data_IF_806846549377
#
_entry.id   IF_806846549377
#
_cell.length_a   1.000
_cell.length_b   1.000
_cell.length_c   1.000
_cell.angle_alpha   90.00
_cell.angle_beta   90.00
_cell.angle_gamma   90.00
#
_symmetry.space_group_name_H-M   'P 1'
#
loop_
_entity.id
_entity.type
_entity.pdbx_description
1 polymer ?
#
# COMPACT_ATOMS: atom_id res chain seq x y z
N UNK A 1 -30.17 40.39 12.01
CA UNK A 1 -30.31 39.38 10.89
C UNK A 1 -28.93 38.57 10.56
N UNK A 2 -28.27 39.68 9.80
CA UNK A 2 -26.56 39.38 9.06
C UNK A 2 -25.85 38.57 10.55
N UNK A 3 -25.67 38.83 11.82
CA UNK A 3 -25.34 38.77 12.89
C UNK A 3 -25.39 37.37 13.11
N UNK A 4 -26.65 36.71 13.35
CA UNK A 4 -26.62 35.30 13.62
C UNK A 4 -26.63 34.68 12.40
N UNK A 5 -26.61 35.19 10.81
CA UNK A 5 -26.21 34.33 9.80
C UNK A 5 -24.50 34.24 10.41
N UNK A 6 -23.77 35.23 10.61
CA UNK A 6 -22.12 35.03 10.76
C UNK A 6 -21.73 33.66 12.22
N UNK A 7 -23.15 34.06 13.06
CA UNK A 7 -22.63 32.88 14.38
C UNK A 7 -22.95 31.98 14.03
N UNK A 8 -23.73 31.45 12.93
CA UNK A 8 -24.21 29.89 12.52
C UNK A 8 -23.09 29.51 11.17
N UNK A 9 -22.65 30.14 11.16
CA UNK A 9 -21.48 30.24 9.59
C UNK A 9 -20.21 29.94 10.25
N UNK A 10 -20.10 30.58 11.44
CA UNK A 10 -18.72 30.56 12.36
C UNK A 10 -18.82 29.05 13.06
N UNK A 11 -19.68 29.02 13.54
CA UNK A 11 -20.16 27.42 14.58
C UNK A 11 -20.48 26.70 13.50
N UNK A 12 -20.46 26.59 12.47
CA UNK A 12 -20.48 25.27 11.22
C UNK A 12 -19.08 25.59 11.15
N UNK A 13 -17.99 26.23 10.88
CA UNK A 13 -16.87 26.09 10.00
C UNK A 13 -15.90 25.39 12.13
N UNK A 14 -16.30 25.88 12.83
CA UNK A 14 -15.61 25.34 14.14
C UNK A 14 -15.69 23.69 14.57
N UNK A 15 -17.21 23.52 14.01
CA UNK A 15 -17.74 22.10 13.93
C UNK A 15 -16.74 21.08 12.54
N UNK A 16 -16.49 21.58 11.90
CA UNK A 16 -15.90 20.62 11.02
C UNK A 16 -13.97 20.99 10.43
N UNK A 17 -13.87 22.00 11.87
CA UNK A 17 -12.50 22.07 12.02
C UNK A 17 -11.86 20.78 12.66
N UNK A 18 -12.88 21.00 14.03
CA UNK A 18 -12.62 20.14 15.40
C UNK A 18 -13.07 18.53 14.67
N UNK A 19 -13.96 18.33 13.86
CA UNK A 19 -13.92 17.20 13.13
C UNK A 19 -12.89 16.36 12.27
N UNK A 20 -11.75 17.27 11.42
CA UNK A 20 -10.91 16.79 10.95
C UNK A 20 -9.76 16.54 11.71
N UNK A 21 -9.70 17.16 13.04
CA UNK A 21 -9.12 16.96 14.57
C UNK A 21 -9.11 15.26 15.11
N UNK A 22 -10.26 15.15 15.01
CA UNK A 22 -10.54 13.86 15.97
C UNK A 22 -10.84 12.74 14.33
N UNK A 23 -9.91 12.66 13.44
CA UNK A 23 -10.03 11.48 12.72
C UNK A 23 -8.77 10.87 13.28
N UNK A 24 -8.92 9.98 14.04
CA UNK A 24 -8.37 8.88 15.34
C UNK A 24 -7.27 8.78 14.01
N UNK A 25 -5.92 9.09 14.95
CA UNK A 25 -4.15 8.47 14.57
C UNK A 25 -3.82 8.48 13.18
N UNK A 26 -3.34 9.97 12.96
CA UNK A 26 -2.54 10.33 12.33
C UNK A 26 -1.49 9.73 11.99
N UNK A 27 -0.94 8.94 13.27
CA UNK A 27 0.29 8.28 13.46
C UNK A 27 -0.01 6.52 12.51
N UNK A 28 -1.02 6.45 13.06
CA UNK A 28 -1.72 5.11 12.09
C UNK A 28 -1.84 4.78 10.68
N UNK A 29 -2.56 5.83 9.99
CA UNK A 29 -2.28 6.26 8.74
C UNK A 29 -0.96 6.43 7.64
N UNK A 30 0.01 7.20 8.46
CA UNK A 30 1.19 7.05 7.68
C UNK A 30 1.77 6.13 7.96
N UNK A 31 1.94 5.21 8.80
CA UNK A 31 2.17 3.83 9.26
C UNK A 31 2.04 2.89 8.64
N UNK A 32 0.52 2.98 7.88
CA UNK A 32 -0.21 2.54 7.11
C UNK A 32 0.22 2.49 5.32
N UNK A 33 0.30 3.69 5.16
CA UNK A 33 1.39 4.18 4.00
C UNK A 33 2.25 3.73 4.07
N UNK A 34 3.85 3.63 5.03
CA UNK A 34 4.90 3.05 4.99
C UNK A 34 4.80 1.96 4.35
N UNK A 35 3.87 1.02 5.28
CA UNK A 35 3.73 -0.80 4.72
C UNK A 35 3.04 -0.84 3.23
N UNK A 36 2.17 -0.16 2.66
CA UNK A 36 1.60 -0.58 1.74
C UNK A 36 2.80 -0.02 0.40
N UNK A 37 3.66 1.21 0.61
CA UNK A 37 4.47 1.47 -0.15
C UNK A 37 5.90 0.78 -0.10
N UNK A 38 6.21 0.13 1.05
CA UNK A 38 6.68 -1.22 1.12
C UNK A 38 6.88 -2.32 0.33
N UNK A 39 5.10 -2.86 0.68
CA UNK A 39 4.64 -3.81 -0.26
C UNK A 39 4.70 -3.69 -1.82
N UNK A 40 4.91 -2.36 -2.49
CA UNK A 40 4.85 -1.99 -3.73
C UNK A 40 5.96 -1.88 -4.29
N UNK A 41 7.01 -1.69 -3.64
CA UNK A 41 8.36 -1.65 -3.95
C UNK A 41 8.82 -3.12 -4.30
N UNK A 42 8.74 -4.25 -3.00
CA UNK A 42 8.93 -5.72 -2.53
C UNK A 42 7.99 -6.04 -4.03
N UNK A 43 7.11 -6.06 -4.29
CA UNK A 43 6.32 -6.92 -5.63
C UNK A 43 6.82 -5.87 -7.22
N UNK A 44 7.26 -4.41 -7.14
CA UNK A 44 8.03 -4.30 -8.39
C UNK A 44 9.27 -4.80 -8.29
N UNK A 45 10.23 -4.71 -7.42
CA UNK A 45 11.56 -5.60 -7.28
C UNK A 45 11.83 -7.01 -8.34
N UNK A 46 10.33 -8.09 -8.05
CA UNK A 46 10.19 -9.43 -8.34
C UNK A 46 9.36 -9.02 -9.60
N UNK A 47 9.46 -8.17 -9.95
CA UNK A 47 8.53 -8.39 -11.45
C UNK A 47 9.88 -7.62 -12.14
N UNK A 48 10.61 -6.88 -12.06
CA UNK A 48 12.12 -6.41 -12.29
C UNK A 48 12.76 -7.84 -12.88
N UNK A 49 12.48 -8.59 -11.60
CA UNK A 49 13.86 -9.63 -11.62
C UNK A 49 12.87 -10.99 -12.77
N UNK A 50 12.01 -11.02 -12.41
CA UNK A 50 10.67 -11.53 -13.63
C UNK A 50 11.37 -11.41 -15.22
N UNK A 51 11.07 -9.85 -15.09
CA UNK A 51 11.48 -9.23 -16.67
C UNK A 51 12.62 -10.03 -17.00
N UNK A 52 13.63 -9.42 -16.48
CA UNK A 52 14.78 -9.56 -16.83
C UNK A 52 15.32 -10.83 -17.30
N UNK A 53 14.88 -11.74 -16.16
CA UNK A 53 14.86 -13.40 -16.43
C UNK A 53 13.96 -14.12 -17.51
N UNK A 54 12.59 -13.33 -18.18
CA UNK A 54 12.22 -13.34 -19.32
C UNK A 54 13.24 -12.85 -20.52
N UNK A 55 13.19 -11.77 -20.56
CA UNK A 55 14.54 -11.05 -21.83
C UNK A 55 15.78 -11.81 -21.98
N UNK A 56 16.19 -12.62 -21.10
CA UNK A 56 17.53 -13.46 -21.11
C UNK A 56 17.33 -14.79 -21.43
N UNK A 57 15.98 -15.29 -21.48
CA UNK A 57 15.49 -16.61 -21.76
C UNK A 57 16.05 -17.13 -23.20
N UNK A 58 16.76 -17.96 -23.21
CA UNK A 58 17.16 -18.85 -25.26
C UNK A 58 16.03 -19.61 -25.38
N UNK A 59 15.52 -20.51 -24.21
CA UNK A 59 14.72 -21.29 -24.45
C UNK A 59 13.51 -21.39 -23.92
N UNK A 60 12.60 -22.52 -24.24
CA UNK A 60 11.33 -22.86 -23.46
C UNK A 60 11.46 -23.39 -21.99
N UNK A 61 12.94 -24.07 -21.62
CA UNK A 61 12.89 -24.40 -20.30
C UNK A 61 13.24 -23.19 -19.72
N UNK A 62 14.60 -22.16 -20.55
CA UNK A 62 13.96 -21.33 -19.54
C UNK A 62 13.34 -20.45 -19.47
N UNK A 63 12.35 -20.19 -19.82
CA UNK A 63 10.86 -19.66 -19.78
C UNK A 63 10.27 -20.45 -18.81
N UNK A 64 10.22 -22.02 -18.87
CA UNK A 64 9.75 -21.95 -17.81
C UNK A 64 10.36 -22.03 -16.00
N UNK A 65 11.92 -22.32 -16.30
CA UNK A 65 12.10 -21.74 -14.93
C UNK A 65 12.37 -20.16 -14.40
N UNK A 66 12.19 -19.00 -15.40
CA UNK A 66 11.73 -17.72 -15.15
C UNK A 66 10.40 -17.64 -14.04
N UNK A 67 9.17 -18.72 -14.97
CA UNK A 67 7.88 -18.83 -14.66
C UNK A 67 8.19 -19.53 -12.77
N UNK A 68 8.64 -20.60 -12.56
CA UNK A 68 8.94 -21.63 -11.83
C UNK A 68 9.46 -20.39 -10.27
N UNK A 69 10.52 -19.76 -10.54
CA UNK A 69 11.42 -18.97 -9.84
C UNK A 69 10.31 -17.72 -8.93
N UNK A 70 9.44 -17.29 -10.30
CA UNK A 70 8.70 -15.85 -9.97
C UNK A 70 7.84 -16.18 -9.20
N UNK A 71 6.64 -17.58 -9.58
CA UNK A 71 5.95 -18.50 -8.36
C UNK A 71 6.44 -18.50 -7.27
N UNK A 72 7.49 -19.38 -7.26
CA UNK A 72 8.09 -19.41 -5.71
C UNK A 72 8.25 -17.89 -4.75
N UNK A 73 9.07 -17.27 -5.52
CA UNK A 73 9.04 -15.70 -4.31
C UNK A 73 8.20 -15.31 -4.50
N UNK A 74 6.96 -15.33 -5.38
CA UNK A 74 5.41 -14.55 -4.87
C UNK A 74 5.19 -15.61 -3.69
N UNK A 75 5.07 -17.35 -3.79
CA UNK A 75 4.45 -17.71 -2.42
C UNK A 75 5.49 -17.26 -1.46
N UNK A 76 6.46 -17.11 -1.07
CA UNK A 76 7.27 -16.64 0.05
C UNK A 76 6.62 -15.41 0.60
N UNK A 77 6.40 -14.54 -0.28
CA UNK A 77 6.08 -12.96 -0.18
C UNK A 77 4.51 -13.14 0.82
N UNK A 78 3.60 -14.12 0.16
CA UNK A 78 2.76 -14.17 0.63
C UNK A 78 2.59 -14.87 1.91
N UNK A 79 3.25 -16.00 2.16
CA UNK A 79 3.64 -16.94 3.67
C UNK A 79 4.04 -15.72 4.41
N UNK A 80 5.14 -14.85 3.94
CA UNK A 80 5.53 -14.08 4.87
C UNK A 80 4.03 -12.87 5.30
N UNK A 81 3.54 -12.72 4.40
CA UNK A 81 2.44 -11.78 4.87
C UNK A 81 1.16 -12.74 5.65
N UNK A 82 1.00 -13.75 5.56
CA UNK A 82 0.26 -14.67 6.43
C UNK A 82 0.76 -14.97 8.05
N UNK A 83 1.84 -14.76 7.88
CA UNK A 83 2.70 -14.88 9.44
C UNK A 83 2.42 -13.32 9.93
N UNK A 84 2.52 -12.24 9.30
CA UNK A 84 2.44 -11.13 10.05
C UNK A 84 1.41 -10.64 10.12
N UNK A 85 -0.15 -11.51 9.56
CA UNK A 85 -1.33 -11.06 9.81
C UNK A 85 -2.20 -12.16 10.95
N UNK A 86 -1.23 -13.30 10.95
CA UNK A 86 -1.82 -14.66 11.94
C UNK A 86 -1.44 -14.31 13.11
N UNK A 87 -1.10 -13.38 13.73
CA UNK A 87 -0.95 -12.76 15.13
C UNK A 87 -2.12 -12.14 16.34
#
# INVERSE_FOLDING_TARGET
MKKILFVAVMAFLVQNVAYAEDMGNSDKVEERKGRIIEHINKKRGLLDEFESCVKSAGSRADLKNCRKQHKDKMETMRSERKARHGK
#
